data_IF_818502904971
#
_entry.id   IF_818502904971
#
_cell.length_a   1.000
_cell.length_b   1.000
_cell.length_c   1.000
_cell.angle_alpha   90.00
_cell.angle_beta   90.00
_cell.angle_gamma   90.00
#
_symmetry.space_group_name_H-M   'P 1'
#
loop_
_entity.id
_entity.type
_entity.pdbx_description
1 polymer ?
#
# COMPACT_ATOMS: atom_id res chain seq x y z
N UNK A 1 -6.81 6.44 -13.98
CA UNK A 1 -6.45 5.69 -14.89
C UNK A 1 -4.59 5.34 -14.28
N UNK A 2 -4.57 3.86 -13.98
CA UNK A 2 -3.11 3.10 -12.89
C UNK A 2 -1.68 3.69 -14.27
N UNK A 3 -1.31 4.30 -13.77
CA UNK A 3 0.23 4.23 -14.66
C UNK A 3 1.22 3.52 -14.12
N UNK A 4 0.94 2.47 -15.15
CA UNK A 4 1.85 1.03 -15.36
C UNK A 4 3.02 1.41 -16.45
N UNK A 5 3.36 2.72 -16.76
CA UNK A 5 4.25 3.04 -17.75
C UNK A 5 5.96 2.80 -17.22
N UNK A 6 6.23 2.93 -16.21
CA UNK A 6 7.51 2.44 -15.96
C UNK A 6 7.50 0.85 -15.48
N UNK A 7 6.59 0.16 -15.38
CA UNK A 7 6.96 -1.36 -15.42
C UNK A 7 6.98 -1.75 -16.80
N UNK A 8 6.43 -1.34 -17.63
CA UNK A 8 6.35 -1.47 -19.26
C UNK A 8 7.67 -0.94 -19.98
N UNK A 9 8.14 -0.10 -19.82
CA UNK A 9 9.10 0.50 -20.18
C UNK A 9 10.44 -0.24 -19.40
N UNK A 10 10.59 -0.78 -18.35
CA UNK A 10 11.25 -1.77 -17.61
C UNK A 10 11.28 -2.96 -18.54
N UNK A 11 10.21 -3.74 -18.63
CA UNK A 11 9.65 -4.82 -18.97
C UNK A 11 10.62 -5.02 -21.16
N UNK A 12 10.08 -3.66 -21.94
CA UNK A 12 10.49 -3.48 -22.90
C UNK A 12 12.01 -3.54 -22.66
N UNK A 13 12.74 -2.51 -21.85
CA UNK A 13 14.56 -2.58 -22.05
C UNK A 13 14.54 -3.95 -21.63
N UNK A 14 14.63 -4.75 -20.95
CA UNK A 14 15.11 -6.05 -20.13
C UNK A 14 14.52 -7.37 -21.73
N UNK A 15 13.83 -6.98 -22.41
CA UNK A 15 13.22 -7.96 -22.92
C UNK A 15 13.76 -8.80 -24.25
N UNK A 16 14.98 -7.68 -24.51
CA UNK A 16 16.04 -8.47 -25.97
C UNK A 16 17.26 -9.02 -24.71
N UNK A 17 17.26 -8.99 -23.69
CA UNK A 17 18.44 -9.58 -23.16
C UNK A 17 18.00 -10.67 -22.33
N UNK A 18 16.46 -11.13 -22.47
CA UNK A 18 16.33 -12.39 -21.45
C UNK A 18 16.11 -13.60 -22.18
N UNK A 19 17.00 -14.67 -21.43
CA UNK A 19 17.20 -15.67 -21.75
C UNK A 19 16.14 -16.84 -20.98
N UNK A 20 16.25 -18.12 -21.89
CA UNK A 20 15.73 -19.28 -21.09
C UNK A 20 16.02 -19.79 -20.19
N UNK A 21 15.51 -20.47 -19.41
CA UNK A 21 15.18 -20.64 -18.28
C UNK A 21 15.55 -19.49 -17.00
N UNK A 22 15.49 -18.31 -17.20
CA UNK A 22 15.23 -17.37 -16.72
C UNK A 22 13.73 -17.69 -15.66
N UNK A 23 13.80 -16.50 -14.79
CA UNK A 23 12.53 -16.02 -13.76
C UNK A 23 12.20 -14.35 -13.90
N UNK A 24 10.87 -14.19 -13.98
CA UNK A 24 10.64 -12.49 -13.69
C UNK A 24 9.81 -12.75 -12.60
N UNK A 25 10.14 -11.75 -11.44
CA UNK A 25 9.11 -11.45 -10.53
C UNK A 25 9.01 -10.46 -10.39
N UNK A 26 7.59 -9.70 -10.82
CA UNK A 26 7.28 -8.61 -10.59
C UNK A 26 6.86 -8.29 -8.85
N UNK A 27 7.59 -7.48 -8.35
CA UNK A 27 7.66 -6.93 -6.97
C UNK A 27 7.06 -5.88 -6.69
N UNK A 28 6.66 -5.45 -7.46
CA UNK A 28 6.05 -3.72 -7.66
C UNK A 28 4.56 -3.85 -6.98
N UNK A 29 3.84 -3.34 -6.56
CA UNK A 29 2.52 -2.75 -6.32
C UNK A 29 1.33 -2.42 -7.32
N UNK A 30 0.70 -3.51 -8.05
CA UNK A 30 -0.26 -3.21 -9.04
C UNK A 30 -1.37 -3.61 -9.17
N UNK A 31 -2.37 -3.22 -10.40
CA UNK A 31 -3.84 -3.44 -10.01
C UNK A 31 -4.05 -4.75 -10.25
N UNK A 32 -5.14 -6.03 -9.96
CA UNK A 32 -4.79 -6.98 -9.51
C UNK A 32 -5.11 -7.12 -11.34
N UNK A 33 -4.72 -8.30 -12.01
CA UNK A 33 -4.84 -9.04 -13.09
C UNK A 33 -3.33 -8.07 -13.89
N UNK A 34 -2.45 -6.86 -13.23
CA UNK A 34 -1.24 -6.65 -14.33
C UNK A 34 -0.60 -7.11 -14.66
N UNK A 35 0.10 -8.06 -13.76
CA UNK A 35 1.38 -8.88 -14.04
C UNK A 35 0.95 -9.63 -15.63
N UNK A 36 0.07 -10.17 -15.58
CA UNK A 36 -0.31 -11.56 -16.33
C UNK A 36 -0.96 -10.32 -17.91
N UNK A 37 -1.37 -9.43 -17.58
CA UNK A 37 -1.90 -7.95 -18.83
C UNK A 37 -0.42 -7.57 -19.11
N UNK A 38 0.69 -7.35 -18.47
CA UNK A 38 1.47 -6.34 -18.81
C UNK A 38 2.59 -7.90 -19.63
N UNK A 39 2.77 -8.56 -18.70
CA UNK A 39 3.91 -9.38 -18.96
C UNK A 39 3.89 -11.10 -20.09
N UNK A 40 2.71 -11.66 -19.63
CA UNK A 40 2.44 -13.21 -20.78
C UNK A 40 2.43 -12.38 -21.84
N UNK A 41 1.27 -11.60 -22.42
CA UNK A 41 1.68 -10.97 -24.08
C UNK A 41 2.73 -10.94 -24.30
N UNK A 42 3.45 -10.06 -23.77
CA UNK A 42 4.99 -10.17 -23.96
C UNK A 42 5.94 -11.03 -24.05
N UNK A 43 6.06 -11.55 -23.34
CA UNK A 43 6.94 -13.00 -23.00
C UNK A 43 6.93 -14.46 -24.01
N UNK A 44 5.54 -14.66 -24.04
CA UNK A 44 4.93 -15.71 -25.11
C UNK A 44 5.36 -15.26 -26.37
N UNK A 45 5.88 -14.35 -26.86
CA UNK A 45 6.67 -13.99 -28.05
C UNK A 45 7.55 -14.45 -28.30
N UNK A 46 8.19 -14.82 -27.17
CA UNK A 46 9.80 -15.52 -27.34
C UNK A 46 10.18 -16.88 -26.39
N UNK A 47 8.83 -16.89 -25.45
CA UNK A 47 9.21 -18.14 -24.59
C UNK A 47 7.67 -18.70 -24.78
N UNK A 48 8.16 -20.00 -23.70
CA UNK A 48 6.68 -20.87 -23.24
C UNK A 48 6.70 -20.90 -21.67
N UNK A 49 6.28 -20.19 -21.28
CA UNK A 49 5.87 -19.72 -19.68
C UNK A 49 5.41 -21.13 -18.99
N UNK A 50 6.14 -21.29 -18.15
CA UNK A 50 6.13 -22.97 -16.88
C UNK A 50 7.23 -23.62 -18.02
N UNK A 51 7.64 -23.95 -19.06
CA UNK A 51 8.34 -24.40 -19.59
C UNK A 51 9.93 -23.69 -20.11
N UNK A 52 9.78 -23.21 -20.74
CA UNK A 52 11.80 -22.73 -20.70
C UNK A 52 11.76 -21.30 -20.37
N UNK A 53 10.78 -20.25 -19.77
CA UNK A 53 10.40 -18.99 -18.74
C UNK A 53 9.49 -19.29 -17.64
N UNK A 54 9.82 -17.99 -16.66
CA UNK A 54 8.90 -18.57 -15.61
C UNK A 54 8.61 -17.06 -15.60
N UNK A 55 7.39 -16.94 -14.86
CA UNK A 55 6.76 -15.89 -14.24
C UNK A 55 6.01 -15.70 -13.30
N UNK A 56 6.09 -14.91 -12.22
CA UNK A 56 5.48 -15.02 -10.93
C UNK A 56 5.34 -13.34 -10.50
N UNK A 57 4.35 -13.36 -9.36
CA UNK A 57 4.51 -12.05 -8.68
C UNK A 57 4.51 -12.39 -6.84
N UNK A 58 5.39 -11.45 -6.17
CA UNK A 58 5.38 -11.41 -5.07
C UNK A 58 5.76 -9.83 -4.28
N UNK A 59 4.44 -9.54 -4.10
CA UNK A 59 4.56 -8.48 -3.15
C UNK A 59 5.31 -7.80 -1.97
N UNK A 60 6.04 -6.63 -2.21
CA UNK A 60 6.83 -6.66 -1.27
C UNK A 60 5.72 -5.64 -0.15
N UNK A 61 6.25 -6.24 1.25
CA UNK A 61 5.56 -5.75 2.93
C UNK A 61 6.39 -5.20 3.65
N UNK A 62 7.35 -5.15 3.16
CA UNK A 62 8.45 -4.33 4.25
C UNK A 62 7.90 -2.58 4.67
N UNK A 63 7.89 -2.21 5.78
CA UNK A 63 7.25 -1.10 6.03
C UNK A 63 8.94 -0.18 5.75
N UNK A 64 8.94 0.60 5.54
CA UNK A 64 10.23 1.58 4.63
C UNK A 64 10.27 2.78 6.39
N UNK A 65 11.26 3.22 6.41
CA UNK A 65 11.75 3.78 7.75
C UNK A 65 12.12 3.40 9.28
N UNK A 66 12.89 2.17 9.26
CA UNK A 66 12.99 1.21 10.94
C UNK A 66 14.33 0.75 10.09
N UNK A 67 15.16 0.91 11.14
CA UNK A 67 16.81 0.58 10.98
C UNK A 67 16.56 -0.84 10.61
N UNK A 68 17.96 -0.61 10.25
CA UNK A 68 18.54 -2.04 9.72
C UNK A 68 18.40 -3.47 10.25
N UNK A 69 18.83 -2.88 11.41
CA UNK A 69 18.31 -4.10 12.40
C UNK A 69 16.71 -4.67 12.50
N UNK A 70 16.23 -3.54 12.97
CA UNK A 70 14.98 -3.73 12.71
C UNK A 70 14.11 -4.55 11.77
N UNK A 71 14.82 -3.87 10.49
CA UNK A 71 14.38 -4.50 9.29
C UNK A 71 14.79 -6.00 9.32
N UNK A 72 16.37 -6.66 9.21
CA UNK A 72 16.09 -7.88 9.92
C UNK A 72 15.28 -8.36 10.51
N UNK A 73 15.23 -8.51 11.44
CA UNK A 73 14.14 -9.18 12.44
C UNK A 73 12.54 -9.37 11.58
N UNK A 74 12.06 -8.02 11.27
CA UNK A 74 10.83 -7.88 10.59
C UNK A 74 11.17 -8.70 9.07
N UNK A 75 12.04 -8.98 8.18
CA UNK A 75 11.90 -10.41 7.13
C UNK A 75 11.90 -11.20 8.04
N UNK A 76 12.04 -11.87 9.05
CA UNK A 76 12.12 -13.24 9.72
C UNK A 76 11.08 -13.34 9.98
N UNK A 77 10.18 -12.08 10.25
CA UNK A 77 8.73 -12.60 10.45
C UNK A 77 7.45 -12.06 9.98
N UNK A 78 7.80 -11.57 8.83
CA UNK A 78 7.04 -11.23 7.89
C UNK A 78 6.79 -12.25 6.75
N UNK A 79 5.67 -12.92 7.02
CA UNK A 79 5.43 -13.71 5.97
C UNK A 79 5.02 -13.48 4.05
N UNK A 80 5.64 -14.03 3.23
CA UNK A 80 6.42 -13.37 2.46
C UNK A 80 5.25 -13.78 1.28
N UNK A 81 4.28 -13.06 0.44
CA UNK A 81 3.34 -13.72 -0.45
C UNK A 81 3.90 -14.42 -1.59
N UNK A 82 3.65 -15.44 -2.16
CA UNK A 82 4.30 -15.85 -3.68
C UNK A 82 3.14 -16.13 -4.37
N UNK A 83 3.19 -15.92 -5.65
CA UNK A 83 1.86 -16.49 -6.82
C UNK A 83 2.78 -17.08 -8.04
N UNK A 84 2.86 -18.01 -8.20
CA UNK A 84 3.65 -18.47 -9.87
C UNK A 84 2.21 -18.55 -11.38
N UNK A 85 2.90 -18.19 -12.42
CA UNK A 85 1.70 -18.02 -13.29
C UNK A 85 1.23 -19.35 -13.99
N UNK A 86 2.17 -20.47 -13.49
CA UNK A 86 2.20 -21.57 -13.52
C UNK A 86 2.59 -22.36 -12.65
N UNK A 87 2.35 -24.14 -12.59
CA UNK A 87 2.46 -25.21 -11.21
C UNK A 87 4.51 -24.53 -11.17
N UNK A 88 4.99 -24.97 -12.28
CA UNK A 88 6.30 -24.94 -12.45
C UNK A 88 6.89 -23.74 -12.28
N UNK A 89 6.26 -22.35 -12.42
CA UNK A 89 6.53 -20.81 -12.20
C UNK A 89 6.33 -21.17 -10.74
N UNK A 90 5.46 -21.62 -9.84
CA UNK A 90 5.20 -21.78 -8.56
C UNK A 90 6.32 -22.54 -8.18
N UNK A 91 6.64 -23.45 -8.15
CA UNK A 91 7.29 -24.03 -7.40
C UNK A 91 9.19 -23.26 -7.58
N UNK A 92 9.35 -22.80 -8.77
CA UNK A 92 10.64 -22.05 -8.93
C UNK A 92 10.87 -20.93 -8.16
N UNK A 93 9.63 -20.45 -8.22
CA UNK A 93 9.82 -19.07 -7.04
C UNK A 93 9.43 -19.06 -5.73
N UNK A 94 8.74 -20.32 -5.52
CA UNK A 94 8.79 -21.07 -3.62
C UNK A 94 9.90 -21.36 -3.47
N UNK A 95 10.96 -22.11 -3.85
CA UNK A 95 12.30 -22.74 -4.07
C UNK A 95 13.31 -21.10 -3.63
N UNK A 96 13.24 -20.39 -4.61
CA UNK A 96 13.21 -18.86 -4.06
C UNK A 96 13.48 -18.13 -2.90
N UNK A 97 12.39 -17.69 -2.64
CA UNK A 97 12.04 -17.23 -1.52
C UNK A 97 11.97 -17.86 -0.19
N UNK A 98 12.30 -19.83 -0.50
CA UNK A 98 11.96 -20.39 0.96
C UNK A 98 13.87 -20.06 1.27
N UNK A 99 14.69 -19.79 0.31
CA UNK A 99 16.17 -19.55 1.17
C UNK A 99 16.20 -18.29 1.38
N UNK A 100 15.72 -17.21 1.74
CA UNK A 100 15.40 -16.04 1.81
C UNK A 100 14.39 -15.58 3.16
N UNK A 101 13.09 -16.50 3.04
CA UNK A 101 12.22 -16.39 4.17
C UNK A 101 11.57 -17.60 4.93
N UNK A 102 11.71 -17.14 6.23
CA UNK A 102 10.83 -18.44 7.26
C UNK A 102 9.58 -18.56 6.94
N UNK A 103 8.91 -17.97 6.37
CA UNK A 103 7.40 -18.12 6.08
C UNK A 103 6.79 -17.60 5.13
N UNK A 104 6.41 -18.59 4.25
CA UNK A 104 6.21 -18.51 2.97
C UNK A 104 4.52 -18.74 2.71
N UNK A 105 3.99 -17.87 2.29
CA UNK A 105 2.02 -18.07 2.05
C UNK A 105 1.92 -18.30 0.33
N UNK A 106 1.65 -19.44 -0.01
CA UNK A 106 1.57 -19.15 -1.53
C UNK A 106 0.42 -19.47 -1.84
N UNK A 107 -0.03 -18.08 -2.47
CA UNK A 107 -1.18 -17.59 -3.27
C UNK A 107 -1.85 -18.58 -4.30
N UNK A 108 -2.73 -18.68 -4.33
CA UNK A 108 -3.56 -19.85 -5.43
C UNK A 108 -3.53 -19.13 -6.26
N UNK A 109 -3.09 -17.88 -7.10
CA UNK A 109 -2.75 -17.39 -8.32
C UNK A 109 -2.40 -15.58 -8.02
N UNK A 110 -1.79 -15.22 -9.28
CA UNK A 110 -1.03 -14.33 -9.26
C UNK A 110 -1.72 -13.37 -8.54
N UNK A 111 -3.60 -13.16 -9.50
CA UNK A 111 -4.04 -12.12 -9.13
C UNK A 111 -4.72 -12.00 -7.63
N UNK A 112 -4.92 -13.30 -7.19
CA UNK A 112 -5.01 -13.45 -6.00
C UNK A 112 -3.83 -12.48 -4.77
N UNK A 113 -2.21 -12.79 -5.11
CA UNK A 113 -1.34 -12.33 -4.40
C UNK A 113 -1.41 -10.01 -4.58
N UNK A 114 -2.02 -10.36 -6.09
CA UNK A 114 -2.04 -8.46 -6.40
C UNK A 114 -3.25 -7.83 -5.71
N UNK A 115 -4.31 -8.78 -5.47
CA UNK A 115 -5.61 -8.47 -5.01
C UNK A 115 -5.29 -7.94 -3.55
N UNK A 116 -4.70 -9.61 -3.02
CA UNK A 116 -4.09 -8.93 -1.31
C UNK A 116 -3.26 -7.89 -0.90
N UNK A 117 -2.17 -7.67 -1.64
CA UNK A 117 -1.77 -6.59 -1.41
C UNK A 117 -2.25 -5.02 -1.65
N UNK A 118 -3.24 -4.74 -2.46
CA UNK A 118 -3.97 -3.59 -2.68
C UNK A 118 -4.91 -3.59 -1.22
N UNK A 119 -5.65 -5.00 -1.13
CA UNK A 119 -6.59 -4.90 0.39
C UNK A 119 -6.22 -4.65 1.46
N UNK A 120 -4.92 -5.13 1.62
CA UNK A 120 -4.00 -4.71 2.86
C UNK A 120 -4.05 -2.70 2.83
N UNK A 121 -3.45 -2.21 2.45
CA UNK A 121 -3.50 -0.92 1.87
C UNK A 121 -5.02 -0.24 2.09
N UNK A 122 -6.20 -0.48 1.49
CA UNK A 122 -7.40 0.04 1.46
C UNK A 122 -7.64 -0.55 2.77
N UNK A 123 -7.19 -1.77 3.67
CA UNK A 123 -7.69 -1.52 4.97
C UNK A 123 -7.45 -0.45 5.99
N UNK A 124 -5.86 -0.49 5.29
CA UNK A 124 -5.25 0.71 6.23
C UNK A 124 -6.07 2.12 5.98
N UNK A 125 -6.07 2.86 4.69
CA UNK A 125 -6.96 3.52 4.00
C UNK A 125 -8.23 3.71 5.03
N UNK A 126 -9.14 2.88 5.28
CA UNK A 126 -11.01 2.93 5.24
C UNK A 126 -10.52 3.22 7.03
N UNK A 127 -9.58 2.05 7.69
CA UNK A 127 -9.38 2.52 9.31
C UNK A 127 -8.97 4.05 9.27
N UNK A 128 -8.03 4.07 8.87
CA UNK A 128 -7.32 5.38 9.12
C UNK A 128 -8.66 6.96 8.78
N UNK A 129 -9.30 6.48 7.89
CA UNK A 129 -10.42 7.19 7.36
C UNK A 129 -11.18 6.97 8.66
N UNK A 130 -11.53 6.00 8.94
CA UNK A 130 -12.72 6.04 9.88
C UNK A 130 -12.69 6.87 11.63
N UNK A 131 -10.69 6.84 12.07
CA UNK A 131 -10.35 7.28 13.14
C UNK A 131 -10.34 8.83 13.09
N UNK A 132 -9.48 9.00 11.88
CA UNK A 132 -9.89 10.82 11.46
C UNK A 132 -11.13 10.56 11.99
N UNK A 133 -12.35 10.30 11.28
CA UNK A 133 -14.19 10.79 11.23
C UNK A 133 -14.10 11.17 13.08
N UNK A 134 -13.29 9.81 13.67
CA UNK A 134 -13.74 9.67 15.28
C UNK A 134 -13.15 10.88 16.16
N UNK A 135 -12.14 11.07 15.12
CA UNK A 135 -11.25 13.14 15.61
C UNK A 135 -11.90 14.01 15.80
N UNK A 136 -12.75 13.94 14.49
CA UNK A 136 -13.41 15.76 14.36
C UNK A 136 -14.67 15.42 15.08
N UNK A 137 -15.29 14.01 15.55
CA UNK A 137 -16.67 14.32 16.36
C UNK A 137 -16.10 14.09 17.90
N UNK A 138 -15.00 13.54 18.23
CA UNK A 138 -14.41 13.54 19.54
C UNK A 138 -13.62 15.02 19.70
N UNK A 139 -13.19 15.72 18.89
CA UNK A 139 -13.36 17.27 18.86
C UNK A 139 -14.37 18.16 19.36
N UNK A 140 -15.45 17.89 18.82
CA UNK A 140 -16.46 18.88 18.85
C UNK A 140 -17.09 18.20 20.20
N UNK A 141 -17.19 17.25 21.01
CA UNK A 141 -17.60 16.91 21.89
C UNK A 141 -16.59 17.01 23.56
N UNK A 142 -15.46 17.66 22.85
CA UNK A 142 -14.46 17.57 23.99
C UNK A 142 -13.75 16.44 24.56
N UNK A 143 -13.60 15.85 24.09
CA UNK A 143 -12.61 14.42 24.48
C UNK A 143 -11.63 14.30 23.08
N UNK A 144 -10.68 13.85 24.21
CA UNK A 144 -9.30 13.02 23.57
C UNK A 144 -9.26 11.69 22.74
N UNK A 145 -9.66 12.09 21.47
CA UNK A 145 -9.53 10.95 20.61
C UNK A 145 -8.31 9.48 20.80
N UNK A 146 -7.25 9.94 21.55
CA UNK A 146 -5.95 9.20 21.93
C UNK A 146 -6.65 8.38 22.96
N UNK A 147 -7.20 8.65 24.06
CA UNK A 147 -7.79 8.08 25.06
C UNK A 147 -9.17 6.91 24.79
N UNK A 148 -9.98 7.73 23.39
CA UNK A 148 -10.43 6.33 23.41
C UNK A 148 -10.08 5.55 22.22
N UNK A 149 -8.92 5.63 21.72
CA UNK A 149 -8.38 4.90 20.73
C UNK A 149 -7.53 3.87 21.71
N UNK A 150 -7.10 4.12 23.17
CA UNK A 150 -6.68 3.39 23.91
C UNK A 150 -7.24 2.45 24.58
N UNK A 151 -8.52 3.16 24.76
CA UNK A 151 -9.25 2.30 25.83
C UNK A 151 -10.10 1.24 25.08
N UNK A 152 -10.18 1.74 23.35
CA UNK A 152 -10.80 0.80 22.80
C UNK A 152 -9.88 -0.76 22.62
N UNK A 153 -8.98 -0.40 21.90
CA UNK A 153 -7.28 -1.13 21.85
C UNK A 153 -7.14 -2.13 22.83
N UNK A 154 -7.57 -1.88 24.46
CA UNK A 154 -7.37 -2.65 25.60
C UNK A 154 -8.23 -3.75 25.19
N UNK A 155 -9.01 -4.03 24.17
CA UNK A 155 -9.75 -5.09 24.03
C UNK A 155 -8.90 -5.97 23.16
N UNK A 156 -9.02 -7.48 23.59
CA UNK A 156 -8.00 -8.61 23.27
C UNK A 156 -8.20 -8.85 21.70
N UNK A 157 -9.67 -8.82 21.26
CA UNK A 157 -9.92 -9.28 19.86
C UNK A 157 -10.69 -8.48 18.92
N UNK A 158 -11.10 -8.22 17.97
CA UNK A 158 -12.19 -7.27 16.81
C UNK A 158 -11.58 -5.52 17.05
N UNK A 159 -10.80 -5.12 17.39
CA UNK A 159 -10.11 -4.35 17.55
C UNK A 159 -8.56 -3.59 17.42
N UNK A 160 -8.20 -3.19 16.04
CA UNK A 160 -7.17 -2.98 15.51
C UNK A 160 -7.19 -1.25 15.88
N UNK A 161 -5.76 -1.21 16.92
CA UNK A 161 -5.45 0.19 16.85
C UNK A 161 -4.97 1.01 15.62
N UNK A 162 -6.12 2.41 15.25
CA UNK A 162 -5.13 3.04 14.35
C UNK A 162 -5.23 4.75 14.90
N UNK A 163 -3.82 5.23 14.90
CA UNK A 163 -3.93 6.71 15.21
C UNK A 163 -3.82 7.76 14.43
N UNK A 164 -5.57 8.59 14.92
CA UNK A 164 -5.68 9.29 14.18
C UNK A 164 -4.82 10.58 13.71
N UNK A 165 -4.81 11.30 12.42
CA UNK A 165 -3.59 12.01 12.04
C UNK A 165 -4.16 13.05 11.30
N UNK A 166 -3.13 14.25 10.69
CA UNK A 166 -3.76 15.67 9.92
C UNK A 166 -4.24 14.93 8.43
N UNK A 167 -4.10 13.33 8.01
CA UNK A 167 -4.46 13.48 6.71
C UNK A 167 -3.30 12.45 6.74
N UNK A 168 -3.47 11.29 5.50
CA UNK A 168 -2.82 10.16 4.90
C UNK A 168 -1.83 10.77 3.77
N UNK A 169 -0.36 10.20 3.70
CA UNK A 169 0.52 10.50 2.47
C UNK A 169 1.06 9.50 2.22
N UNK A 170 2.79 9.70 1.34
CA UNK A 170 3.13 8.44 0.82
C UNK A 170 2.25 7.75 -0.58
N UNK A 171 3.07 7.14 -0.87
CA UNK A 171 2.75 6.33 -2.33
C UNK A 171 1.66 5.31 -2.38
N UNK A 172 1.43 4.35 -1.81
CA UNK A 172 0.81 3.30 -1.62
C UNK A 172 -0.70 3.77 -0.82
N UNK A 173 -0.77 4.01 0.29
CA UNK A 173 -1.88 4.49 1.26
C UNK A 173 -3.38 5.40 0.22
N UNK A 174 -2.71 6.33 -0.79
CA UNK A 174 -3.41 7.49 -1.51
C UNK A 174 -3.70 6.86 -2.24
N UNK A 175 -3.27 5.96 -3.37
CA UNK A 175 -2.98 5.39 -4.97
C UNK A 175 -3.37 3.68 -4.60
N UNK A 176 -3.32 3.38 -3.95
CA UNK A 176 -4.17 1.58 -4.02
C UNK A 176 -5.50 1.73 -4.36
N UNK A 177 -5.96 2.41 -3.14
CA UNK A 177 -7.42 2.74 -3.52
C UNK A 177 -7.90 3.01 -4.81
N UNK A 178 -7.49 3.81 -5.40
CA UNK A 178 -7.39 4.28 -6.75
C UNK A 178 -7.67 3.24 -8.11
N UNK A 179 -6.51 2.33 -7.42
CA UNK A 179 -6.59 0.71 -8.55
C UNK A 179 -7.30 0.08 -8.39
N UNK A 180 -7.49 -0.07 -7.45
CA UNK A 180 -8.97 -0.93 -6.89
C UNK A 180 -10.48 -0.46 -7.84
N UNK A 181 -10.40 0.87 -7.29
CA UNK A 181 -11.58 1.98 -7.90
C UNK A 181 -11.53 1.54 -9.40
N UNK A 182 -10.97 2.19 -10.09
CA UNK A 182 -10.44 1.47 -11.70
C UNK A 182 -10.76 0.09 -12.15
N UNK A 183 -10.49 -1.02 -11.30
CA UNK A 183 -10.86 -2.16 -11.57
C UNK A 183 -12.34 -2.52 -11.23
N UNK A 184 -12.79 -2.22 -10.50
CA UNK A 184 -14.22 -2.56 -9.69
C UNK A 184 -15.29 -1.66 -11.48
N UNK A 185 -14.54 -0.54 -11.69
CA UNK A 185 -15.88 0.18 -12.87
C UNK A 185 -15.76 -0.81 -13.84
N UNK A 186 -14.06 -1.68 -13.94
CA UNK A 186 -14.18 -3.06 -15.50
C UNK A 186 -15.47 -3.67 -15.42
N UNK A 187 -16.34 -4.37 -13.52
CA UNK A 187 -16.78 -5.13 -12.81
C UNK A 187 -18.11 -4.41 -12.85
N UNK A 188 -18.28 -2.95 -13.64
CA UNK A 188 -19.48 -1.70 -13.06
C UNK A 188 -19.95 -1.78 -11.90
N UNK A 189 -18.76 -2.40 -10.86
CA UNK A 189 -19.07 -2.50 -9.51
C UNK A 189 -18.77 -1.07 -8.69
N UNK A 190 -19.46 -0.26 -8.17
CA UNK A 190 -19.05 1.00 -7.00
C UNK A 190 -18.50 0.95 -5.88
N UNK A 191 -17.11 1.13 -5.77
CA UNK A 191 -16.64 1.17 -4.32
C UNK A 191 -16.71 2.11 -3.22
N UNK A 192 -17.68 1.74 -2.45
CA UNK A 192 -18.84 2.93 -1.67
C UNK A 192 -17.46 3.18 -0.36
N UNK A 193 -17.10 2.05 0.25
CA UNK A 193 -16.24 2.23 1.77
C UNK A 193 -14.84 2.80 1.37
N UNK A 194 -14.55 2.61 0.15
CA UNK A 194 -12.76 2.65 -0.64
C UNK A 194 -12.97 4.16 -0.63
N UNK A 195 -14.44 4.56 -1.59
CA UNK A 195 -14.16 5.72 -1.28
C UNK A 195 -14.79 6.76 -0.47
N UNK A 196 -15.55 6.53 0.57
CA UNK A 196 -15.52 7.37 1.63
C UNK A 196 -14.47 7.25 1.99
N UNK A 197 -13.40 6.21 2.57
CA UNK A 197 -12.22 6.38 3.37
C UNK A 197 -11.55 6.83 2.73
N UNK A 198 -10.92 7.31 1.40
CA UNK A 198 -10.64 8.26 0.87
C UNK A 198 -10.81 9.59 0.87
N UNK A 199 -12.21 10.17 0.96
CA UNK A 199 -12.40 11.31 0.83
C UNK A 199 -12.62 11.86 2.54
N UNK A 200 -12.90 10.89 3.62
CA UNK A 200 -12.51 11.07 4.77
C UNK A 200 -10.92 11.98 5.04
N UNK A 201 -9.87 11.12 4.50
CA UNK A 201 -8.52 11.14 4.48
C UNK A 201 -7.81 12.73 4.02
N UNK A 202 -8.77 12.98 3.26
CA UNK A 202 -8.73 14.44 2.73
C UNK A 202 -9.22 16.08 3.25
N UNK A 203 -10.72 15.10 3.91
CA UNK A 203 -11.24 16.15 4.82
C UNK A 203 -10.77 16.37 6.26
N UNK A 204 -10.18 14.92 6.57
CA UNK A 204 -9.57 15.40 8.22
C UNK A 204 -8.43 16.78 7.71
N UNK A 205 -7.17 16.75 6.44
CA UNK A 205 -6.07 17.04 6.30
C UNK A 205 -7.29 18.79 6.30
N UNK A 206 -7.80 19.09 5.90
CA UNK A 206 -9.25 20.56 5.46
C UNK A 206 -9.46 20.82 6.65
N UNK A 207 -10.21 19.77 8.10
CA UNK A 207 -10.24 20.15 9.07
C UNK A 207 -9.24 20.87 9.88
N UNK A 208 -7.98 19.98 10.38
CA UNK A 208 -6.91 20.53 10.78
C UNK A 208 -6.25 21.99 10.28
N UNK A 209 -6.14 22.39 8.97
CA UNK A 209 -5.98 23.42 8.29
C UNK A 209 -6.70 24.94 8.67
N UNK A 210 -8.16 24.42 8.88
CA UNK A 210 -9.25 25.44 9.20
C UNK A 210 -8.87 25.31 11.28
N UNK A 211 -8.39 24.22 11.82
CA UNK A 211 -8.50 24.46 13.12
C UNK A 211 -6.95 25.02 13.45
N UNK A 212 -5.70 25.21 12.68
CA UNK A 212 -5.10 25.65 12.42
C UNK A 212 -5.08 27.23 12.31
N UNK A 213 -5.78 27.53 11.23
CA UNK A 213 -6.16 28.84 10.77
C UNK A 213 -7.09 30.28 12.02
N UNK A 214 -7.91 29.21 12.41
CA UNK A 214 -8.89 29.82 13.72
C UNK A 214 -8.21 29.97 14.64
N UNK A 215 -6.96 29.23 14.90
CA UNK A 215 -5.99 29.43 16.30
C UNK A 215 -4.90 30.44 16.35
N UNK A 216 -4.60 30.66 14.84
CA UNK A 216 -3.65 32.28 14.36
C UNK A 216 -4.03 33.04 14.42
N UNK A 217 -5.60 33.25 14.10
CA UNK A 217 -6.57 34.30 14.34
C UNK A 217 -6.97 35.00 15.26
N UNK A 218 -6.20 34.33 16.62
CA UNK A 218 -7.25 34.92 17.68
C UNK A 218 -5.46 35.20 18.50
N UNK A 219 -4.41 35.12 17.93
CA UNK A 219 -2.88 35.94 17.92
C UNK A 219 -2.40 36.94 17.48
N UNK A 220 -1.87 37.86 18.23
CA UNK A 220 -1.27 39.05 17.62
C UNK A 220 -0.37 38.97 16.63
N UNK A 221 0.64 38.24 17.06
CA UNK A 221 1.53 37.73 15.90
C UNK A 221 1.39 36.63 15.02
N UNK A 222 0.73 36.67 13.52
CA UNK A 222 0.37 35.42 12.93
C UNK A 222 1.84 34.51 12.19
N UNK A 223 2.39 34.01 12.92
CA UNK A 223 3.27 33.07 12.92
C UNK A 223 3.19 31.59 13.34
N UNK A 224 3.10 30.75 12.38
CA UNK A 224 3.18 29.26 12.41
C UNK A 224 4.13 28.30 12.13
N UNK A 225 4.93 27.51 12.90
CA UNK A 225 5.86 26.65 12.61
C UNK A 225 5.42 25.52 12.55
N UNK A 226 5.81 25.08 11.41
CA UNK A 226 5.59 23.43 10.87
C UNK A 226 6.60 22.52 11.27
N UNK A 227 7.00 21.49 11.94
CA UNK A 227 7.56 20.66 12.53
C UNK A 227 7.79 19.49 11.91
N UNK A 228 8.66 18.89 10.99
CA UNK A 228 8.45 17.82 9.82
C UNK A 228 7.18 18.02 8.65
N UNK A 229 8.44 17.14 7.88
CA UNK A 229 7.37 17.92 6.11
C UNK A 229 7.22 15.94 5.50
N UNK A 230 7.24 14.89 6.41
CA UNK A 230 7.40 13.93 5.64
C UNK A 230 6.64 13.10 6.55
N UNK A 231 5.34 12.34 5.50
CA UNK A 231 4.43 11.63 5.80
C UNK A 231 4.57 10.94 7.61
N UNK A 232 5.61 10.26 7.39
CA UNK A 232 5.76 9.15 8.77
C UNK A 232 7.27 9.74 9.05
N UNK A 233 7.48 9.17 10.35
CA UNK A 233 8.56 9.30 11.32
C UNK A 233 9.91 8.97 11.06
N UNK A 234 11.40 9.35 10.62
CA UNK A 234 12.12 8.69 10.30
C UNK A 234 12.51 8.30 8.83
N UNK A 235 11.82 9.06 7.75
CA UNK A 235 11.99 9.04 6.47
C UNK A 235 12.27 10.53 6.20
N UNK A 236 13.02 10.41 5.05
CA UNK A 236 12.69 11.41 4.16
C UNK A 236 11.91 11.82 2.71
N UNK A 237 10.91 10.74 3.02
CA UNK A 237 9.85 11.09 1.94
C UNK A 237 8.62 12.17 2.31
N UNK A 238 8.65 12.87 1.10
CA UNK A 238 7.44 13.79 1.17
C UNK A 238 6.74 13.86 0.47
N UNK A 239 6.37 12.75 -0.57
CA UNK A 239 5.48 12.23 -1.72
C UNK A 239 4.19 12.02 -0.74
N UNK A 240 3.06 12.92 -1.54
CA UNK A 240 1.67 13.18 -0.95
C UNK A 240 1.39 13.78 0.75
N UNK A 241 2.82 13.90 1.25
CA UNK A 241 2.02 14.53 2.59
C UNK A 241 1.49 15.40 2.64
N UNK A 242 0.45 15.29 3.62
CA UNK A 242 -0.61 16.53 4.21
C UNK A 242 -0.03 17.91 4.71
N UNK A 243 1.57 17.99 4.98
CA UNK A 243 1.88 19.07 5.85
C UNK A 243 2.48 19.65 4.51
N UNK A 244 2.35 19.33 2.58
CA UNK A 244 2.60 19.87 1.71
C UNK A 244 1.60 20.86 0.91
N UNK A 245 0.08 20.53 1.58
CA UNK A 245 -0.94 20.80 1.17
C UNK A 245 -1.70 22.33 2.32
#
# INVERSE_FOLDING_TARGET
YPDMSYIKKVLIKIFPYLKKNQTIILESSVYPGATEDIFVKKLNQRFILGKNFFLAYSPERIDPGKPLYAKKLEYSNITKLVAGYTKKCETKVLNFYSSLFKRIFLCKSIIVAETSKIFENIFRAVNIGLVNEMKILTDKMKINIHDVVEAAGSKPFGFKKFSPGPGVGGHCIPIDPIFMKWIANKYKHKTKFIDLGAKMNVQVTNWTIQKIIKIINKKKKKKCLLLGMAYKADINDIRESPSIK
#
